data_IF_475288183324
#
_entry.id   IF_475288183324
#
_cell.length_a   1.000
_cell.length_b   1.000
_cell.length_c   1.000
_cell.angle_alpha   90.00
_cell.angle_beta   90.00
_cell.angle_gamma   90.00
#
_symmetry.space_group_name_H-M   'P 1'
#
loop_
_entity.id
_entity.type
_entity.pdbx_description
1 polymer ?
#
# COMPACT_ATOMS: atom_id res chain seq x y z
N UNK A 1 1.47 -10.60 12.34
CA UNK A 1 2.80 -10.14 10.89
C UNK A 1 1.42 -9.42 10.20
N UNK A 2 2.00 -8.37 9.75
CA UNK A 2 0.85 -7.66 8.36
C UNK A 2 1.36 -7.53 7.15
N UNK A 3 0.82 -7.99 6.29
CA UNK A 3 1.07 -8.30 4.95
C UNK A 3 0.16 -7.26 3.95
N UNK A 4 0.44 -6.82 3.24
CA UNK A 4 0.64 -5.60 2.44
C UNK A 4 0.26 -6.34 0.13
N UNK A 5 -0.61 -5.94 -0.30
CA UNK A 5 -1.01 -5.95 -1.18
C UNK A 5 -1.35 -4.51 -2.18
N UNK A 6 -0.77 -4.01 -3.38
CA UNK A 6 -0.43 -2.93 -3.98
C UNK A 6 -1.22 -3.08 -5.22
N UNK A 7 -2.39 -2.38 -5.83
CA UNK A 7 -3.41 -2.05 -6.64
C UNK A 7 -2.57 -1.19 -7.64
N UNK A 8 -1.72 -0.90 -8.71
CA UNK A 8 -1.43 -0.15 -9.50
C UNK A 8 -3.15 0.51 -10.40
N UNK A 9 -3.02 1.50 -10.29
CA UNK A 9 -4.12 2.32 -11.19
C UNK A 9 -3.73 2.18 -12.40
N UNK A 10 -2.18 2.18 -12.68
CA UNK A 10 -2.04 2.11 -14.27
C UNK A 10 -0.91 1.49 -14.38
N UNK A 11 -0.20 0.70 -15.77
CA UNK A 11 0.66 0.38 -15.82
C UNK A 11 2.29 1.24 -15.59
N UNK A 12 2.02 2.29 -16.31
CA UNK A 12 2.80 3.55 -15.69
C UNK A 12 2.52 3.98 -13.92
N UNK A 13 3.93 4.18 -13.31
CA UNK A 13 3.68 4.98 -12.21
C UNK A 13 3.02 6.96 -12.44
N UNK A 14 1.80 6.87 -11.96
CA UNK A 14 1.46 7.86 -12.29
C UNK A 14 1.61 8.51 -10.47
N UNK A 15 1.85 10.03 -10.33
CA UNK A 15 2.01 10.42 -8.81
C UNK A 15 1.02 11.20 -8.41
N UNK A 16 0.44 11.25 -7.29
CA UNK A 16 -0.58 11.86 -6.70
C UNK A 16 -0.51 13.20 -5.69
N UNK A 17 -1.00 13.81 -5.26
CA UNK A 17 -0.78 14.29 -3.75
C UNK A 17 0.06 15.10 -3.74
N UNK A 18 0.49 16.30 -2.85
CA UNK A 18 1.39 16.81 -2.85
C UNK A 18 2.55 15.99 -2.26
N UNK A 19 4.15 17.26 -2.91
CA UNK A 19 5.10 16.73 -2.02
C UNK A 19 5.21 16.68 -0.95
N UNK A 20 5.84 15.17 -0.53
CA UNK A 20 6.14 15.03 1.12
C UNK A 20 7.47 15.66 1.36
N UNK A 21 7.13 17.07 2.29
CA UNK A 21 8.30 17.79 2.31
C UNK A 21 9.77 17.33 3.14
N UNK A 22 9.47 16.14 3.97
CA UNK A 22 10.47 15.01 4.73
C UNK A 22 11.63 14.44 3.40
N UNK A 23 10.19 14.01 2.49
CA UNK A 23 11.46 12.68 1.60
C UNK A 23 11.32 13.03 -0.01
N UNK A 24 10.97 14.52 -0.24
CA UNK A 24 10.79 14.89 -1.57
C UNK A 24 10.00 13.72 -2.42
N UNK A 25 8.96 13.03 -2.12
CA UNK A 25 8.38 11.94 -2.45
C UNK A 25 7.53 12.39 -3.06
N UNK A 26 6.20 12.02 -3.72
CA UNK A 26 5.21 11.69 -4.27
C UNK A 26 4.60 10.53 -4.02
N UNK A 27 3.22 10.52 -3.68
CA UNK A 27 2.29 9.23 -3.52
C UNK A 27 2.35 8.51 -4.91
N UNK A 28 2.25 7.15 -4.80
CA UNK A 28 1.83 6.89 -6.31
C UNK A 28 0.06 6.57 -6.74
N UNK A 29 -0.18 6.80 -7.60
CA UNK A 29 -1.78 6.26 -7.66
C UNK A 29 -2.24 4.61 -7.25
N UNK A 30 -2.77 4.38 -6.70
CA UNK A 30 -3.15 3.23 -6.59
C UNK A 30 -3.49 2.55 -4.52
N UNK A 31 -4.23 1.90 -5.25
CA UNK A 31 -4.80 0.79 -3.56
C UNK A 31 -3.91 0.23 -2.34
N UNK A 32 -3.57 0.64 -1.48
CA UNK A 32 -2.82 -0.45 -0.19
C UNK A 32 -4.02 -1.19 0.01
N UNK A 33 -4.14 -2.54 0.58
CA UNK A 33 -4.61 -3.34 0.88
C UNK A 33 -3.65 -4.19 1.68
N UNK A 34 -4.03 -4.57 3.42
CA UNK A 34 -3.73 -4.59 4.55
C UNK A 34 -4.77 -5.83 4.85
N UNK A 35 -3.83 -6.69 5.20
CA UNK A 35 -4.01 -8.63 5.50
C UNK A 35 -3.10 -8.74 7.13
N UNK A 36 -4.19 -9.41 7.80
CA UNK A 36 -3.35 -10.09 9.36
C UNK A 36 -2.67 -11.83 8.87
N UNK A 37 -3.02 -12.17 8.17
CA UNK A 37 -2.26 -13.32 7.40
C UNK A 37 -2.11 -13.15 5.93
N UNK A 38 -1.21 -14.19 5.46
CA UNK A 38 -0.79 -14.25 4.45
C UNK A 38 -1.56 -15.02 3.67
N UNK A 39 -2.02 -16.00 3.83
CA UNK A 39 -2.76 -16.72 3.33
C UNK A 39 -4.37 -15.64 2.47
N UNK A 40 -4.70 -14.68 3.04
CA UNK A 40 -5.54 -13.89 2.99
C UNK A 40 -5.15 -13.04 1.57
N UNK A 41 -3.96 -12.12 2.04
CA UNK A 41 -3.04 -11.43 0.87
C UNK A 41 -3.13 -12.14 0.07
N UNK A 42 -2.60 -13.07 -0.19
CA UNK A 42 -2.47 -14.45 -1.69
C UNK A 42 -3.51 -14.46 -2.22
N UNK A 43 -4.71 -14.78 -1.59
CA UNK A 43 -5.94 -15.20 -2.26
C UNK A 43 -6.55 -14.26 -2.93
N UNK A 44 -6.40 -13.32 -1.81
CA UNK A 44 -6.75 -11.85 -2.66
C UNK A 44 -6.08 -11.18 -4.30
N UNK A 45 -4.96 -11.41 -3.98
CA UNK A 45 -3.79 -11.51 -5.18
C UNK A 45 -4.92 -11.95 -6.36
N UNK A 46 -4.77 -13.42 -6.03
CA UNK A 46 -5.24 -14.78 -7.19
C UNK A 46 -6.63 -13.88 -7.56
N UNK A 47 -7.45 -13.51 -6.87
CA UNK A 47 -8.32 -12.73 -7.17
C UNK A 47 -9.08 -11.87 -7.57
N UNK A 48 -7.47 -10.67 -8.04
CA UNK A 48 -7.62 -9.77 -8.46
C UNK A 48 -6.62 -10.23 -9.64
N UNK A 49 -6.95 -11.54 -9.93
CA UNK A 49 -6.30 -11.91 -11.27
C UNK A 49 -4.48 -10.93 -12.04
N UNK A 50 -3.99 -10.84 -10.98
CA UNK A 50 -2.44 -9.98 -10.99
C UNK A 50 -3.03 -8.29 -11.16
N UNK A 51 -3.32 -7.94 -10.85
CA UNK A 51 -4.06 -6.53 -10.77
C UNK A 51 -3.60 -5.61 -9.66
N UNK A 52 -3.49 -6.84 -8.55
CA UNK A 52 -2.62 -6.41 -7.29
C UNK A 52 -1.73 -7.18 -7.48
N UNK A 53 -0.04 -6.81 -6.26
CA UNK A 53 1.26 -7.63 -6.04
C UNK A 53 1.37 -7.48 -4.55
N UNK A 54 1.89 -8.91 -4.38
CA UNK A 54 2.45 -8.43 -3.24
C UNK A 54 3.60 -7.86 -2.85
N UNK A 55 3.61 -6.75 -1.98
CA UNK A 55 4.75 -5.41 -1.24
C UNK A 55 5.05 -6.26 -0.09
N UNK A 56 6.36 -5.94 0.16
CA UNK A 56 7.04 -5.30 1.52
C UNK A 56 6.23 -3.96 1.64
N UNK A 57 6.21 -3.95 3.44
CA UNK A 57 6.55 -2.62 4.35
C UNK A 57 6.74 -1.47 3.86
N UNK A 58 8.03 -1.83 3.52
CA UNK A 58 9.52 -0.81 2.61
C UNK A 58 8.58 -0.26 1.14
N UNK A 59 8.26 -1.01 0.80
CA UNK A 59 7.65 -0.82 -0.70
C UNK A 59 6.72 0.00 -0.35
N UNK A 60 5.32 -0.42 0.08
CA UNK A 60 4.48 0.11 0.57
C UNK A 60 4.72 1.25 0.98
N UNK A 61 5.38 1.62 2.11
CA UNK A 61 5.45 3.24 2.57
C UNK A 61 6.32 3.96 1.51
N UNK A 62 7.06 3.27 0.42
CA UNK A 62 8.02 3.74 -0.74
C UNK A 62 6.68 4.54 -1.60
N UNK A 63 5.61 3.75 -1.97
CA UNK A 63 4.22 3.93 -2.95
C UNK A 63 3.49 4.87 -1.77
N UNK A 64 3.62 5.10 -1.35
CA UNK A 64 3.05 6.48 0.11
C UNK A 64 3.90 7.49 0.04
N UNK A 65 4.46 8.07 -1.06
CA UNK A 65 5.66 8.93 -0.72
C UNK A 65 6.52 8.76 0.48
N UNK A 66 7.33 7.65 0.51
CA UNK A 66 7.91 7.49 1.66
C UNK A 66 7.52 7.50 3.03
N UNK A 67 6.33 7.41 3.69
CA UNK A 67 5.55 7.98 5.01
C UNK A 67 6.86 7.84 5.87
N UNK A 68 6.97 7.98 6.81
CA UNK A 68 7.52 7.68 8.32
C UNK A 68 6.51 5.95 8.57
N UNK A 69 7.93 5.07 9.66
CA UNK A 69 7.33 4.42 9.69
C UNK A 69 5.92 4.45 10.98
N UNK A 70 5.69 5.88 11.86
CA UNK A 70 4.59 5.77 12.72
C UNK A 70 3.79 6.57 11.95
N UNK A 71 3.69 7.18 11.03
CA UNK A 71 2.92 7.63 9.60
C UNK A 71 2.38 6.48 8.85
N UNK A 72 3.18 5.68 8.62
CA UNK A 72 2.60 4.35 7.83
C UNK A 72 1.68 3.46 9.30
N UNK A 73 2.08 3.63 10.06
CA UNK A 73 1.58 2.60 11.55
C UNK A 73 0.13 2.97 11.45
N UNK A 74 -0.26 4.22 11.57
CA UNK A 74 -1.01 5.21 11.95
C UNK A 74 -2.24 4.37 10.38
N UNK A 75 -1.80 5.23 8.99
CA UNK A 75 -2.65 4.56 7.96
C UNK A 75 -2.88 2.68 8.11
N UNK A 76 -1.81 2.23 8.52
CA UNK A 76 -2.47 0.72 8.65
C UNK A 76 -2.80 0.40 9.44
N UNK A 77 -3.07 0.95 10.86
CA UNK A 77 -4.38 1.14 11.97
C UNK A 77 -5.85 1.36 11.12
N UNK A 78 -5.88 2.26 10.57
CA UNK A 78 -6.88 3.09 9.99
C UNK A 78 -7.67 1.68 8.60
N UNK A 79 -6.69 1.28 8.03
CA UNK A 79 -6.59 0.06 6.86
C UNK A 79 -7.38 -1.33 7.39
N UNK A 80 -7.19 -1.64 8.82
CA UNK A 80 -7.45 -2.47 9.27
C UNK A 80 -8.69 -2.62 10.04
N UNK A 81 -8.80 -0.97 10.66
CA UNK A 81 -9.75 -0.80 11.43
C UNK A 81 -11.32 -0.64 10.34
N UNK A 82 -10.96 -0.43 9.63
CA UNK A 82 -12.24 0.22 8.35
C UNK A 82 -12.90 -0.84 7.59
N UNK A 83 -12.42 -2.24 8.26
CA UNK A 83 -12.90 -3.51 7.45
C UNK A 83 -14.20 -3.91 8.52
N UNK A 84 -14.72 -3.40 8.84
CA UNK A 84 -16.34 -3.77 9.74
C UNK A 84 -17.60 -2.92 9.20
#
# INVERSE_FOLDING_TARGET
>A
MTYFAWASSTEQPTFTGPINPRTGKRSQAGSLSVFGWRRDRDRFIEQTKGAAVAVTAKQARELKAGLTEQAFNELVAVLIGGAL
#
